data_IF_176027483312
#
_entry.id   IF_176027483312
#
_cell.length_a   1.000
_cell.length_b   1.000
_cell.length_c   1.000
_cell.angle_alpha   90.00
_cell.angle_beta   90.00
_cell.angle_gamma   90.00
#
_symmetry.space_group_name_H-M   'P 1'
#
loop_
_entity.id
_entity.type
_entity.pdbx_description
1 polymer ?
#
# COMPACT_ATOMS: atom_id res chain seq x y z
N UNK A 1 6.87 -29.54 -33.05
CA UNK A 1 7.05 -29.85 -31.72
C UNK A 1 7.06 -28.65 -30.87
N UNK A 2 6.56 -27.10 -31.68
CA UNK A 2 6.39 -26.35 -30.60
C UNK A 2 5.43 -26.32 -30.03
N UNK A 3 4.32 -27.15 -29.67
CA UNK A 3 3.01 -26.77 -28.85
C UNK A 3 3.15 -27.97 -27.76
N UNK A 4 4.06 -29.09 -28.23
CA UNK A 4 4.70 -29.68 -26.80
C UNK A 4 5.61 -29.23 -25.67
N UNK A 5 6.56 -28.35 -26.70
CA UNK A 5 6.90 -27.13 -25.71
C UNK A 5 6.02 -25.89 -25.07
N UNK A 6 5.17 -25.29 -25.96
CA UNK A 6 4.20 -24.49 -25.32
C UNK A 6 3.62 -25.23 -24.00
N UNK A 7 2.60 -26.31 -24.13
CA UNK A 7 2.31 -27.06 -23.06
C UNK A 7 3.02 -27.22 -21.59
N UNK A 8 4.70 -27.75 -22.15
CA UNK A 8 5.35 -27.55 -20.84
C UNK A 8 5.98 -26.69 -20.12
N UNK A 9 5.95 -25.54 -20.94
CA UNK A 9 5.97 -24.02 -20.33
C UNK A 9 4.69 -23.40 -19.54
N UNK A 10 3.52 -23.96 -20.08
CA UNK A 10 2.10 -24.10 -19.38
C UNK A 10 2.39 -23.70 -17.77
N UNK A 11 2.66 -25.22 -18.14
CA UNK A 11 2.75 -26.38 -16.98
C UNK A 11 3.51 -26.22 -15.60
N UNK A 12 4.73 -25.64 -16.21
CA UNK A 12 5.81 -25.18 -15.46
C UNK A 12 5.67 -23.87 -15.08
N UNK A 13 5.01 -22.60 -15.58
CA UNK A 13 4.57 -21.65 -15.05
C UNK A 13 3.33 -21.78 -14.05
N UNK A 14 2.44 -22.73 -14.20
CA UNK A 14 1.02 -23.03 -13.34
C UNK A 14 1.26 -23.59 -11.71
N UNK A 15 3.01 -24.28 -11.86
CA UNK A 15 3.52 -24.75 -10.49
C UNK A 15 4.53 -23.80 -9.82
N UNK A 16 4.31 -22.91 -10.71
CA UNK A 16 5.26 -21.49 -9.64
C UNK A 16 4.49 -20.67 -9.10
N UNK A 17 2.99 -20.47 -9.28
CA UNK A 17 2.52 -18.94 -8.07
C UNK A 17 1.92 -19.97 -6.90
N UNK A 18 2.28 -20.85 -6.21
CA UNK A 18 1.63 -20.95 -5.07
C UNK A 18 2.55 -21.06 -4.06
N UNK A 19 3.96 -20.03 -3.93
CA UNK A 19 4.64 -19.88 -2.98
C UNK A 19 4.45 -18.68 -2.43
N UNK A 20 3.62 -17.99 -2.74
CA UNK A 20 3.10 -16.51 -1.89
C UNK A 20 2.06 -17.04 -0.62
N UNK A 21 2.42 -16.77 0.17
CA UNK A 21 1.29 -16.61 1.75
C UNK A 21 0.19 -15.44 1.38
N UNK A 22 -1.07 -15.88 2.20
CA UNK A 22 -1.84 -14.81 1.95
C UNK A 22 -1.80 -13.75 3.02
N UNK A 23 -2.22 -13.04 2.66
CA UNK A 23 -2.22 -11.76 3.62
C UNK A 23 -3.24 -11.85 4.62
N UNK A 24 -3.18 -11.89 5.63
CA UNK A 24 -3.88 -12.00 6.85
C UNK A 24 -4.89 -10.67 6.81
N UNK A 25 -6.39 -10.86 7.45
CA UNK A 25 -7.12 -9.61 7.09
C UNK A 25 -7.22 -9.07 8.36
N UNK A 26 -7.65 -7.85 9.17
CA UNK A 26 -8.26 -6.90 10.07
C UNK A 26 -8.97 -5.90 9.86
N UNK A 27 -9.90 -5.82 10.92
CA UNK A 27 -10.46 -5.17 11.37
C UNK A 27 -10.79 -3.72 11.27
N UNK A 28 -10.89 -2.85 10.09
CA UNK A 28 -10.78 -1.82 9.56
C UNK A 28 -12.18 -0.75 10.76
N UNK A 29 -11.78 0.69 10.70
CA UNK A 29 -12.60 1.78 11.61
C UNK A 29 -14.24 1.42 11.32
N UNK A 30 -14.09 1.01 9.93
CA UNK A 30 -15.29 1.28 9.54
C UNK A 30 -16.26 0.25 9.55
N UNK A 31 -15.62 -1.60 10.07
CA UNK A 31 -15.90 -2.39 10.80
C UNK A 31 -15.92 -3.34 9.16
N UNK A 32 -15.32 -3.36 8.51
CA UNK A 32 -14.57 -4.06 7.32
C UNK A 32 -13.66 -5.05 7.61
N UNK A 33 -13.48 -6.20 7.24
CA UNK A 33 -12.36 -6.72 6.76
C UNK A 33 -11.28 -5.89 5.56
N UNK A 34 -10.29 -5.76 5.70
CA UNK A 34 -9.04 -5.22 5.10
C UNK A 34 -7.58 -6.12 5.10
N UNK A 35 -7.30 -6.22 4.43
CA UNK A 35 -5.51 -6.65 3.70
C UNK A 35 -4.49 -5.81 5.24
N UNK A 36 -3.95 -7.21 5.95
CA UNK A 36 -3.29 -6.34 6.42
C UNK A 36 -1.46 -6.28 5.50
N UNK A 37 -0.95 -5.24 6.44
CA UNK A 37 0.16 -5.25 4.98
C UNK A 37 0.94 -5.87 6.05
N UNK A 38 1.35 -6.34 7.69
CA UNK A 38 2.22 -6.90 7.90
C UNK A 38 1.85 -8.17 8.48
N UNK A 39 0.65 -8.87 8.34
CA UNK A 39 0.84 -10.01 8.70
C UNK A 39 0.14 -11.04 7.29
N UNK A 40 1.13 -11.74 7.25
CA UNK A 40 0.26 -13.01 6.44
C UNK A 40 0.34 -14.31 6.90
N UNK A 41 -0.46 -15.26 6.66
CA UNK A 41 -0.98 -16.55 6.33
C UNK A 41 0.09 -17.43 5.12
N UNK A 42 1.05 -17.96 5.90
CA UNK A 42 1.78 -18.96 5.32
C UNK A 42 1.55 -20.74 5.44
N UNK A 43 1.44 -21.30 4.51
CA UNK A 43 0.83 -22.64 4.47
C UNK A 43 1.75 -23.67 4.51
N UNK A 44 1.94 -24.52 5.69
CA UNK A 44 3.07 -25.61 6.27
C UNK A 44 2.08 -26.64 6.73
N UNK A 45 3.21 -27.83 6.29
CA UNK A 45 2.94 -29.39 6.87
C UNK A 45 3.62 -29.48 7.59
N UNK A 46 3.23 -30.95 8.72
CA UNK A 46 4.07 -30.86 9.89
C UNK A 46 5.28 -31.48 9.29
N UNK A 47 5.63 -31.91 8.63
CA UNK A 47 7.08 -32.33 8.19
C UNK A 47 7.90 -31.36 7.79
N UNK A 48 7.64 -30.28 7.31
CA UNK A 48 7.88 -29.12 7.29
C UNK A 48 8.43 -28.01 8.44
N UNK A 49 7.99 -27.82 9.49
CA UNK A 49 8.43 -27.77 10.59
C UNK A 49 9.46 -28.62 11.06
N UNK A 50 8.92 -30.18 11.65
CA UNK A 50 9.75 -30.89 11.97
C UNK A 50 11.33 -30.89 11.13
N UNK A 51 11.23 -30.63 10.07
CA UNK A 51 12.24 -30.37 9.09
C UNK A 51 13.34 -29.07 9.32
N UNK A 52 12.78 -28.19 9.99
CA UNK A 52 13.46 -26.61 9.73
C UNK A 52 13.08 -25.82 8.81
N UNK A 53 12.02 -26.39 7.44
CA UNK A 53 12.26 -26.28 6.48
C UNK A 53 11.34 -24.77 6.52
N UNK A 54 10.60 -24.14 7.57
CA UNK A 54 9.91 -23.03 7.52
C UNK A 54 10.45 -22.36 9.56
N UNK A 55 10.94 -21.12 8.95
CA UNK A 55 11.57 -20.80 10.48
C UNK A 55 10.02 -19.75 10.75
N UNK A 56 10.06 -20.10 11.85
CA UNK A 56 8.88 -19.59 12.99
C UNK A 56 9.32 -18.68 13.65
N UNK A 57 10.01 -18.10 13.74
CA UNK A 57 11.22 -16.24 13.91
C UNK A 57 10.11 -15.83 13.70
N UNK A 58 9.51 -15.18 13.09
CA UNK A 58 8.05 -14.40 12.67
C UNK A 58 7.16 -15.06 13.27
N UNK A 59 6.80 -16.44 13.04
CA UNK A 59 5.16 -16.60 13.47
C UNK A 59 4.89 -16.32 14.49
N UNK A 60 3.59 -15.83 14.74
CA UNK A 60 2.85 -15.01 15.70
C UNK A 60 2.46 -15.97 16.96
N UNK A 61 3.14 -16.06 17.95
CA UNK A 61 2.75 -16.61 19.41
C UNK A 61 1.18 -16.54 19.99
N UNK A 62 0.70 -17.58 20.11
CA UNK A 62 -1.17 -17.94 20.53
C UNK A 62 -1.30 -17.33 21.49
N UNK A 63 -0.28 -16.96 22.58
CA UNK A 63 -0.57 -16.62 23.92
C UNK A 63 -1.17 -16.93 24.57
N UNK A 64 -0.87 -18.05 24.89
CA UNK A 64 -1.33 -19.25 26.16
C UNK A 64 -0.12 -19.39 26.66
N UNK A 65 -1.14 -19.72 28.06
CA UNK A 65 -0.16 -19.87 28.79
C UNK A 65 -0.25 -21.35 29.63
N UNK A 66 0.79 -22.68 29.47
CA UNK A 66 0.96 -23.76 30.14
C UNK A 66 1.25 -24.96 28.70
N UNK A 67 0.92 -24.07 27.77
CA UNK A 67 1.18 -24.87 26.59
C UNK A 67 3.21 -24.69 26.02
N UNK A 68 3.55 -25.46 25.24
CA UNK A 68 5.34 -25.34 24.98
C UNK A 68 5.04 -23.83 24.41
N UNK A 69 6.13 -22.90 24.86
CA UNK A 69 6.54 -21.19 24.77
C UNK A 69 6.27 -21.22 23.11
N UNK A 70 6.49 -22.18 22.38
CA UNK A 70 6.20 -22.21 21.06
C UNK A 70 5.42 -22.47 20.25
N UNK A 71 4.52 -22.81 20.65
CA UNK A 71 3.13 -22.55 20.43
C UNK A 71 2.20 -21.14 19.69
N UNK A 72 2.32 -21.41 18.29
CA UNK A 72 1.90 -20.25 17.05
C UNK A 72 0.58 -20.43 17.11
N UNK A 73 -0.07 -19.22 16.37
CA UNK A 73 -1.36 -18.76 15.89
C UNK A 73 -1.16 -19.36 14.61
N UNK A 74 -2.53 -20.57 14.52
CA UNK A 74 -2.62 -21.38 13.30
C UNK A 74 -3.98 -21.56 12.77
N UNK A 75 -4.29 -21.86 11.57
CA UNK A 75 -5.71 -22.08 11.09
C UNK A 75 -6.07 -23.21 10.01
N UNK A 76 -7.17 -24.02 10.18
CA UNK A 76 -7.15 -24.90 9.27
C UNK A 76 -8.52 -25.12 8.61
N UNK A 77 -8.60 -25.91 7.68
CA UNK A 77 -9.94 -26.02 7.19
C UNK A 77 -10.38 -27.18 8.21
N UNK A 78 -11.86 -27.30 8.34
CA UNK A 78 -12.25 -28.63 8.80
C UNK A 78 -14.07 -28.48 7.63
N UNK A 79 -13.68 -29.66 6.88
CA UNK A 79 -15.42 -29.85 6.53
C UNK A 79 -15.71 -28.67 6.08
N UNK A 80 -15.10 -28.02 5.17
CA UNK A 80 -15.21 -26.71 4.61
C UNK A 80 -15.19 -25.34 4.65
N UNK A 81 -14.96 -25.27 6.58
CA UNK A 81 -14.35 -24.03 6.98
C UNK A 81 -13.04 -24.38 7.47
N UNK A 82 -12.83 -22.78 7.56
CA UNK A 82 -11.07 -22.68 7.95
C UNK A 82 -11.98 -21.73 9.39
N UNK A 83 -11.11 -22.73 10.32
CA UNK A 83 -10.81 -22.22 11.88
C UNK A 83 -10.10 -22.04 12.83
N UNK A 84 -9.33 -21.28 13.39
CA UNK A 84 -8.29 -20.54 14.10
C UNK A 84 -8.12 -21.35 15.30
N UNK A 85 -6.59 -21.87 14.95
CA UNK A 85 -6.41 -22.36 16.73
C UNK A 85 -4.77 -22.29 16.69
N UNK A 86 -3.98 -23.13 17.54
CA UNK A 86 -3.08 -22.97 18.14
C UNK A 86 -2.25 -24.39 17.83
N UNK A 87 -0.88 -24.21 17.79
CA UNK A 87 0.19 -25.41 17.16
C UNK A 87 0.47 -26.35 19.07
N UNK A 88 0.35 -27.39 18.56
CA UNK A 88 0.48 -28.39 19.44
C UNK A 88 1.86 -28.95 19.71
N UNK A 89 2.88 -28.61 20.77
CA UNK A 89 4.39 -29.20 20.62
C UNK A 89 4.98 -28.57 18.50
N UNK A 90 4.66 -27.46 17.98
CA UNK A 90 4.92 -27.32 16.84
C UNK A 90 4.41 -28.37 15.78
N UNK A 91 4.09 -29.30 16.17
CA UNK A 91 3.98 -29.89 15.07
C UNK A 91 2.75 -30.25 14.43
N UNK A 92 1.31 -29.85 15.03
CA UNK A 92 0.07 -30.27 14.56
C UNK A 92 -0.63 -29.04 14.68
N UNK A 93 -1.96 -28.41 14.07
CA UNK A 93 -2.74 -27.29 14.16
C UNK A 93 -3.81 -27.78 14.64
N UNK A 94 -4.12 -27.67 16.13
CA UNK A 94 -5.34 -27.99 16.73
C UNK A 94 -6.17 -26.57 16.92
N UNK A 95 -7.67 -27.13 16.35
CA UNK A 95 -8.66 -26.14 15.77
C UNK A 95 -9.51 -26.96 16.83
N UNK A 96 -10.33 -25.76 17.10
CA UNK A 96 -11.60 -26.31 17.76
C UNK A 96 -13.17 -26.61 17.11
N UNK A 97 -13.43 -27.64 16.97
CA UNK A 97 -14.84 -27.64 15.79
C UNK A 97 -15.88 -28.54 16.87
N UNK A 98 -17.41 -28.10 16.67
CA UNK A 98 -18.33 -29.03 17.41
C UNK A 98 -18.07 -29.75 18.33
N UNK A 99 -17.53 -28.76 19.14
CA UNK A 99 -17.65 -29.90 20.76
C UNK A 99 -16.12 -30.81 21.21
N UNK A 100 -15.43 -30.17 19.91
CA UNK A 100 -14.42 -31.14 19.96
C UNK A 100 -13.25 -31.02 19.63
N UNK A 101 -12.01 -30.87 19.75
CA UNK A 101 -10.76 -30.15 19.43
C UNK A 101 -10.01 -31.43 18.68
N UNK A 102 -10.01 -31.14 17.02
CA UNK A 102 -9.25 -31.48 16.12
C UNK A 102 -7.61 -31.14 15.30
N UNK A 103 -6.47 -32.38 15.55
CA UNK A 103 -5.29 -31.96 15.23
C UNK A 103 -4.98 -31.91 13.28
N UNK A 104 -4.60 -31.42 12.85
CA UNK A 104 -4.27 -31.05 11.46
C UNK A 104 -2.72 -30.60 10.91
N UNK A 105 -2.47 -31.64 10.38
CA UNK A 105 -0.94 -31.84 9.55
C UNK A 105 -1.00 -30.64 8.84
N UNK A 106 -2.19 -30.00 7.75
CA UNK A 106 -1.71 -29.33 6.99
C UNK A 106 -2.72 -28.06 7.43
N UNK A 107 -1.97 -27.12 7.74
CA UNK A 107 -2.27 -25.70 8.12
C UNK A 107 -1.77 -24.77 7.92
N UNK A 108 -2.28 -23.50 8.02
CA UNK A 108 -1.60 -21.92 7.93
C UNK A 108 -1.23 -21.28 9.43
N UNK A 109 -0.11 -20.90 9.27
CA UNK A 109 0.48 -20.31 10.44
C UNK A 109 0.26 -18.81 10.24
N UNK A 110 0.05 -17.86 11.49
CA UNK A 110 0.00 -16.43 10.78
C UNK A 110 1.73 -16.07 11.47
N UNK A 111 1.78 -15.44 10.39
CA UNK A 111 3.25 -14.77 10.27
C UNK A 111 3.24 -13.70 10.56
N UNK A 112 4.70 -12.29 11.31
CA UNK A 112 4.58 -11.30 11.50
C UNK A 112 5.59 -10.98 10.63
N UNK A 113 5.46 -10.04 9.66
CA UNK A 113 6.43 -10.10 8.33
C UNK A 113 7.95 -9.41 8.59
N UNK A 114 8.85 -9.54 8.95
CA UNK A 114 9.68 -8.88 8.99
C UNK A 114 10.03 -7.95 10.53
N UNK A 115 8.99 -9.00 11.26
CA UNK A 115 8.62 -8.33 12.73
C UNK A 115 7.64 -6.69 12.23
N UNK A 116 7.03 -6.62 11.50
CA UNK A 116 6.60 -5.40 11.31
C UNK A 116 5.47 -4.89 11.48
N UNK A 117 4.69 -5.87 12.32
CA UNK A 117 3.70 -5.25 13.19
C UNK A 117 3.66 -5.18 14.81
N UNK A 118 2.75 -4.17 15.04
CA UNK A 118 2.37 -4.52 16.51
C UNK A 118 0.93 -5.33 17.02
N UNK A 119 1.70 -6.24 17.82
CA UNK A 119 0.31 -7.17 18.34
C UNK A 119 0.11 -7.10 19.75
N UNK A 120 -1.27 -6.77 20.22
CA UNK A 120 -2.19 -6.48 21.38
C UNK A 120 -2.85 -8.00 21.73
N UNK A 121 -2.97 -7.93 22.68
CA UNK A 121 -4.26 -8.63 23.08
C UNK A 121 -5.54 -7.60 24.05
N UNK A 122 -6.37 -7.10 23.18
CA UNK A 122 -7.18 -6.39 23.61
C UNK A 122 -8.17 -7.26 24.16
N UNK A 123 -8.91 -6.92 26.06
CA UNK A 123 -10.21 -7.16 26.10
C UNK A 123 -11.58 -7.28 24.97
N UNK A 124 -12.03 -8.35 25.25
CA UNK A 124 -13.22 -8.70 24.65
C UNK A 124 -14.50 -9.37 24.97
N UNK A 125 -16.08 -8.66 24.78
CA UNK A 125 -16.54 -9.41 25.69
C UNK A 125 -18.25 -9.56 24.56
N UNK A 126 -18.52 -11.05 24.74
CA UNK A 126 -19.99 -10.74 23.73
C UNK A 126 -20.71 -9.27 23.36
N UNK A 127 -21.26 -8.60 24.13
CA UNK A 127 -21.62 -7.48 23.93
C UNK A 127 -21.09 -6.53 23.97
N UNK A 128 -19.86 -6.35 23.24
CA UNK A 128 -18.89 -5.60 22.97
C UNK A 128 -18.40 -5.63 21.52
N UNK A 129 -18.41 -4.54 21.18
CA UNK A 129 -17.95 -4.34 19.78
C UNK A 129 -16.72 -4.70 19.54
N UNK A 130 -16.15 -5.95 18.25
CA UNK A 130 -14.60 -6.16 18.45
C UNK A 130 -14.27 -4.65 17.74
N UNK A 131 -13.17 -4.48 18.75
CA UNK A 131 -11.85 -3.16 18.40
C UNK A 131 -11.35 -3.06 16.85
N UNK A 132 -11.41 -1.78 16.83
CA UNK A 132 -10.52 -1.92 15.38
C UNK A 132 -9.16 -2.49 15.52
N UNK A 133 -8.66 -3.06 14.23
CA UNK A 133 -7.34 -4.01 13.68
C UNK A 133 -7.60 -5.56 14.56
N UNK A 134 -8.97 -5.53 15.05
CA UNK A 134 -8.97 -6.96 15.69
C UNK A 134 -7.99 -8.04 14.17
N UNK A 135 -7.39 -8.69 14.20
CA UNK A 135 -6.88 -9.97 13.44
C UNK A 135 -8.05 -11.23 13.17
N UNK A 136 -8.41 -11.39 11.65
CA UNK A 136 -9.42 -12.26 11.50
C UNK A 136 -9.05 -13.60 11.23
N UNK A 137 -9.26 -14.34 11.51
CA UNK A 137 -8.99 -15.80 11.29
C UNK A 137 -9.50 -16.69 10.05
N UNK A 138 -10.18 -15.77 8.95
CA UNK A 138 -10.66 -16.38 7.31
C UNK A 138 -10.50 -14.91 7.05
N UNK A 139 -9.97 -15.12 5.76
CA UNK A 139 -10.34 -14.41 4.43
C UNK A 139 -11.50 -13.23 3.82
N UNK A 140 -10.94 -12.50 3.66
CA UNK A 140 -12.42 -11.48 3.45
C UNK A 140 -13.57 -11.76 2.42
N UNK A 141 -13.61 -13.20 1.78
CA UNK A 141 -14.22 -14.01 0.55
C UNK A 141 -15.08 -15.05 1.36
N UNK A 142 -15.21 -14.93 3.01
CA UNK A 142 -15.88 -16.26 3.11
C UNK A 142 -17.28 -14.99 3.41
N UNK A 143 -18.04 -15.29 2.59
CA UNK A 143 -19.39 -14.76 2.79
C UNK A 143 -20.63 -15.44 4.18
N UNK A 144 -19.43 -15.83 5.44
CA UNK A 144 -19.58 -16.21 6.11
C UNK A 144 -19.51 -15.26 7.83
N UNK A 145 -20.07 -15.33 9.06
CA UNK A 145 -19.66 -14.38 10.05
C UNK A 145 -17.95 -14.93 10.27
N UNK A 146 -18.25 -13.37 10.79
CA UNK A 146 -16.61 -12.80 10.90
C UNK A 146 -15.66 -13.80 11.95
N UNK A 147 -14.66 -14.38 11.67
CA UNK A 147 -13.85 -15.48 12.63
C UNK A 147 -13.02 -14.33 13.08
N UNK A 148 -12.58 -14.09 14.46
CA UNK A 148 -11.21 -13.22 14.94
C UNK A 148 -10.05 -14.35 15.85
N UNK A 149 -9.44 -14.15 15.62
CA UNK A 149 -7.96 -14.37 16.49
C UNK A 149 -8.67 -14.18 17.93
N UNK A 150 -8.70 -14.91 19.22
CA UNK A 150 -9.04 -15.06 20.62
C UNK A 150 -8.34 -15.51 21.69
N UNK A 151 -8.02 -15.25 22.21
CA UNK A 151 -7.63 -15.98 24.01
C UNK A 151 -8.56 -16.04 25.44
N UNK A 152 -8.68 -16.71 25.96
CA UNK A 152 -9.73 -16.61 27.01
C UNK A 152 -8.83 -17.33 28.67
N UNK A 153 -8.96 -16.59 29.61
CA UNK A 153 -8.20 -16.70 30.66
C UNK A 153 -9.36 -17.50 31.40
N UNK A 154 -8.77 -19.04 31.70
CA UNK A 154 -9.36 -20.33 32.44
C UNK A 154 -9.12 -19.77 33.85
N UNK A 155 -10.47 -20.77 34.51
CA UNK A 155 -10.65 -20.44 36.01
C UNK A 155 -9.21 -20.68 37.11
N UNK A 156 -8.18 -21.33 36.04
CA UNK A 156 -6.54 -22.11 36.58
C UNK A 156 -5.90 -21.01 36.19
N UNK A 157 -6.30 -19.97 35.69
CA UNK A 157 -4.91 -18.44 35.33
C UNK A 157 -4.70 -18.72 33.98
N UNK A 158 -4.40 -20.03 33.61
CA UNK A 158 -3.92 -20.62 31.79
C UNK A 158 -4.64 -19.62 30.73
N UNK A 159 -3.81 -18.84 29.99
CA UNK A 159 -4.82 -18.60 28.50
C UNK A 159 -4.88 -19.60 27.51
N UNK A 160 -6.45 -20.04 27.39
CA UNK A 160 -6.72 -20.97 26.34
C UNK A 160 -6.83 -20.05 25.11
N UNK A 161 -6.73 -20.48 23.98
CA UNK A 161 -6.66 -20.52 22.37
C UNK A 161 -8.36 -20.70 22.19
N UNK A 162 -8.26 -19.18 21.51
CA UNK A 162 -10.40 -19.33 21.25
C UNK A 162 -10.00 -18.70 19.94
N UNK A 163 -11.24 -18.77 19.24
CA UNK A 163 -11.59 -17.68 18.24
C UNK A 163 -13.08 -17.24 18.75
N UNK A 164 -13.56 -16.08 17.84
CA UNK A 164 -14.45 -14.75 17.96
C UNK A 164 -15.03 -15.04 16.89
N UNK A 165 -16.72 -15.56 17.18
CA UNK A 165 -17.41 -15.82 15.92
C UNK A 165 -18.34 -14.46 16.07
N UNK A 166 -18.11 -13.57 15.15
CA UNK A 166 -19.38 -12.83 15.04
C UNK A 166 -20.28 -12.53 13.95
N UNK A 167 -21.82 -13.25 13.94
CA UNK A 167 -22.48 -13.54 13.12
C UNK A 167 -22.30 -12.23 12.13
N UNK A 168 -23.07 -12.21 11.01
CA UNK A 168 -23.12 -11.03 10.04
C UNK A 168 -24.10 -10.73 10.09
N UNK A 169 -25.57 -11.13 11.07
CA UNK A 169 -27.19 -10.83 11.25
C UNK A 169 -26.67 -10.20 12.41
N UNK A 170 -27.74 -9.09 12.36
CA UNK A 170 -27.58 -8.01 13.40
C UNK A 170 -28.19 -8.54 14.14
N UNK A 171 -29.23 -9.58 14.60
CA UNK A 171 -29.82 -10.17 15.93
C UNK A 171 -29.04 -10.73 16.79
N UNK A 172 -27.78 -11.02 16.51
CA UNK A 172 -27.35 -12.70 17.64
C UNK A 172 -25.89 -11.36 18.22
N UNK A 173 -25.69 -11.81 19.30
CA UNK A 173 -24.73 -11.00 19.91
C UNK A 173 -23.21 -12.30 19.51
N UNK A 174 -21.82 -11.79 20.10
CA UNK A 174 -20.76 -12.82 19.48
C UNK A 174 -20.82 -13.41 19.78
N UNK A 175 -20.13 -14.75 19.84
CA UNK A 175 -19.74 -16.02 20.69
C UNK A 175 -18.29 -16.45 20.68
N UNK A 176 -17.35 -16.31 21.48
CA UNK A 176 -16.67 -16.49 22.17
C UNK A 176 -16.07 -18.14 22.24
N UNK A 177 -15.21 -18.96 21.46
CA UNK A 177 -14.90 -20.47 21.36
C UNK A 177 -13.81 -19.87 21.82
N UNK A 178 -13.58 -21.12 23.17
CA UNK A 178 -11.97 -21.44 23.59
C UNK A 178 -12.14 -22.98 24.36
N UNK A 179 -10.47 -23.59 23.69
CA UNK A 179 -10.53 -25.50 23.92
C UNK A 179 -9.52 -25.21 24.86
N UNK A 180 -9.72 -26.08 25.66
CA UNK A 180 -8.94 -26.64 26.88
C UNK A 180 -7.71 -27.27 26.47
N UNK A 181 -6.56 -27.99 27.17
CA UNK A 181 -5.71 -29.06 26.78
C UNK A 181 -6.27 -30.22 26.98
N UNK A 182 -7.32 -30.68 27.80
CA UNK A 182 -8.22 -31.65 27.64
C UNK A 182 -8.67 -32.15 26.18
N UNK A 183 -8.64 -31.44 25.62
CA UNK A 183 -9.84 -31.06 24.11
C UNK A 183 -10.94 -30.65 24.21
N UNK A 184 -11.23 -30.18 25.34
CA UNK A 184 -13.03 -29.77 24.98
C UNK A 184 -12.94 -28.25 24.58
N UNK A 185 -14.11 -27.92 23.75
CA UNK A 185 -14.66 -26.65 23.73
C UNK A 185 -15.23 -26.16 24.35
N UNK A 186 -15.11 -24.45 24.58
CA UNK A 186 -15.46 -23.94 25.78
C UNK A 186 -16.36 -22.73 25.53
N UNK A 187 -17.45 -22.65 25.39
CA UNK A 187 -18.21 -21.28 24.90
C UNK A 187 -18.44 -20.46 26.41
N UNK A 188 -17.41 -19.44 25.76
CA UNK A 188 -17.04 -18.04 26.91
C UNK A 188 -17.80 -16.63 26.36
N UNK A 189 -18.12 -16.00 27.06
CA UNK A 189 -18.79 -14.59 26.83
C UNK A 189 -17.66 -13.53 26.77
N UNK A 190 -16.64 -13.79 27.44
CA UNK A 190 -15.40 -12.77 27.63
C UNK A 190 -14.02 -13.57 27.39
N UNK A 191 -12.98 -12.77 26.84
CA UNK A 191 -11.93 -12.94 26.75
C UNK A 191 -10.89 -11.68 26.06
N UNK A 192 -9.80 -12.24 25.50
CA UNK A 192 -9.59 -11.06 24.95
C UNK A 192 -9.45 -11.59 22.83
N UNK A 193 -8.82 -10.33 22.60
CA UNK A 193 -9.21 -10.71 21.29
C UNK A 193 -7.93 -9.91 20.54
N UNK A 194 -6.86 -10.55 19.71
CA UNK A 194 -5.82 -10.19 18.86
C UNK A 194 -5.90 -8.91 17.58
N UNK A 195 -5.28 -8.15 18.02
CA UNK A 195 -5.30 -7.09 17.38
C UNK A 195 -3.85 -6.02 16.79
N UNK A 196 -4.30 -6.12 15.74
CA UNK A 196 -2.91 -5.15 14.89
C UNK A 196 -2.82 -3.96 15.48
N UNK A 197 -1.57 -3.10 15.87
CA UNK A 197 -2.09 -1.73 16.16
C UNK A 197 -1.00 -0.63 14.94
N UNK A 198 -2.24 -0.01 14.57
CA UNK A 198 -1.46 0.95 13.26
C UNK A 198 -0.41 1.52 13.81
N UNK A 199 0.77 1.83 13.31
CA UNK A 199 1.43 3.01 13.48
C UNK A 199 1.29 4.17 13.24
N UNK A 200 1.75 5.58 13.68
CA UNK A 200 1.23 7.06 13.90
C UNK A 200 2.25 7.34 12.54
N UNK A 201 3.61 7.00 12.68
CA UNK A 201 4.18 7.65 11.77
C UNK A 201 5.69 6.39 11.62
N UNK A 202 6.34 6.49 10.90
CA UNK A 202 7.95 6.41 10.56
C UNK A 202 9.17 7.53 10.95
N UNK A 203 10.02 6.55 10.98
CA UNK A 203 11.14 7.55 11.37
C UNK A 203 12.66 6.41 10.62
N UNK A 204 13.16 7.40 9.51
CA UNK A 204 13.92 6.34 8.33
C UNK A 204 15.31 6.78 9.03
N UNK A 205 16.42 6.13 9.91
CA UNK A 205 17.70 6.97 9.43
C UNK A 205 18.43 5.71 8.10
N UNK A 206 18.67 6.73 7.54
CA UNK A 206 19.39 6.44 5.91
C UNK A 206 21.02 6.29 6.05
N UNK A 207 21.26 5.05 6.15
CA UNK A 207 23.09 4.74 6.58
C UNK A 207 23.73 5.30 5.62
N UNK A 208 25.02 5.77 5.36
CA UNK A 208 25.94 6.27 4.34
C UNK A 208 26.19 4.97 3.70
N UNK A 209 26.41 5.34 2.25
CA UNK A 209 27.13 3.87 1.93
C UNK A 209 28.29 3.25 2.34
N UNK A 210 28.45 2.70 3.04
CA UNK A 210 30.26 2.33 3.12
C UNK A 210 30.18 1.63 2.01
N UNK A 211 31.11 1.66 1.53
CA UNK A 211 31.56 1.44 0.28
C UNK A 211 31.72 -0.24 0.17
N UNK A 212 30.42 -1.13 0.48
CA UNK A 212 30.42 -2.36 0.53
C UNK A 212 30.26 -3.04 -0.63
N UNK A 213 31.11 -3.21 -1.81
CA UNK A 213 31.79 -4.34 -2.61
C UNK A 213 30.28 -4.73 -3.41
N UNK A 214 29.26 -4.64 -3.40
CA UNK A 214 28.08 -4.95 -4.24
C UNK A 214 27.94 -4.65 -5.56
N UNK A 215 29.40 -3.54 -6.22
CA UNK A 215 29.22 -3.04 -7.58
C UNK A 215 27.86 -2.62 -8.29
N UNK A 216 26.76 -2.65 -7.61
CA UNK A 216 25.56 -2.20 -8.60
C UNK A 216 25.61 -0.66 -8.53
N UNK A 217 25.81 -0.86 -9.96
CA UNK A 217 26.11 0.66 -10.57
C UNK A 217 24.37 1.32 -10.19
N UNK A 218 23.91 2.28 -10.30
CA UNK A 218 22.90 2.70 -10.24
C UNK A 218 22.49 3.02 -11.61
N UNK A 219 21.15 2.70 -11.75
CA UNK A 219 20.22 2.69 -12.74
C UNK A 219 19.89 3.80 -12.86
N UNK A 220 20.47 4.60 -14.34
CA UNK A 220 20.19 5.59 -14.94
C UNK A 220 19.91 5.77 -16.10
N UNK A 221 18.63 6.44 -16.73
CA UNK A 221 17.99 6.48 -17.91
C UNK A 221 17.92 8.23 -17.88
N UNK A 222 18.13 8.70 -18.97
CA UNK A 222 18.58 9.82 -19.63
C UNK A 222 17.55 9.88 -20.84
N UNK A 223 16.69 10.82 -20.98
CA UNK A 223 16.24 11.91 -22.24
C UNK A 223 16.15 12.88 -22.38
N UNK A 224 16.43 13.73 -23.72
CA UNK A 224 16.42 15.11 -24.17
C UNK A 224 15.24 15.24 -24.38
N UNK A 225 14.93 16.64 -23.32
CA UNK A 225 13.72 17.00 -23.51
C UNK A 225 13.67 18.52 -23.65
N UNK A 226 12.68 18.91 -24.43
CA UNK A 226 12.73 20.43 -24.97
C UNK A 226 11.56 20.98 -24.23
N UNK A 227 12.51 22.09 -23.06
CA UNK A 227 11.45 22.89 -22.23
C UNK A 227 11.24 24.19 -22.97
N UNK A 228 11.71 24.81 -23.80
CA UNK A 228 11.08 26.06 -24.21
C UNK A 228 11.52 26.41 -25.65
N UNK A 229 10.50 27.22 -26.35
CA UNK A 229 10.90 27.25 -27.60
C UNK A 229 10.32 28.77 -27.98
N UNK A 230 11.54 29.46 -28.69
CA UNK A 230 11.38 31.15 -28.95
C UNK A 230 11.93 31.26 -30.51
N UNK A 231 12.13 32.47 -30.84
CA UNK A 231 12.84 32.96 -31.91
C UNK A 231 12.99 34.31 -31.45
N UNK A 232 14.37 34.81 -32.25
CA UNK A 232 15.55 36.04 -31.78
C UNK A 232 15.16 36.38 -33.35
N UNK A 233 14.35 37.65 -33.62
CA UNK A 233 14.19 38.39 -35.28
C UNK A 233 14.92 39.81 -34.98
N UNK A 234 15.62 39.94 -36.17
CA UNK A 234 15.69 41.38 -36.66
C UNK A 234 15.23 41.72 -37.34
N UNK A 235 14.44 42.92 -37.57
CA UNK A 235 14.19 44.05 -39.00
C UNK A 235 15.11 44.75 -39.36
N UNK A 236 14.97 45.70 -39.55
CA UNK A 236 15.95 46.89 -40.41
C UNK A 236 16.26 47.91 -39.15
N UNK A 237 15.90 47.51 -37.88
CA UNK A 237 16.37 48.41 -36.94
C UNK A 237 17.89 48.82 -36.57
N UNK A 238 18.57 50.18 -36.82
CA UNK A 238 19.30 50.33 -36.22
C UNK A 238 20.63 50.34 -37.33
N UNK A 239 21.49 50.98 -37.25
CA UNK A 239 22.74 51.21 -38.07
C UNK A 239 23.72 50.13 -38.54
N UNK A 240 24.00 49.41 -37.33
CA UNK A 240 24.71 48.49 -37.27
C UNK A 240 24.63 47.03 -37.96
N UNK A 241 25.32 46.54 -39.01
CA UNK A 241 25.43 45.18 -39.54
C UNK A 241 24.89 44.28 -39.07
N UNK A 242 25.69 44.16 -37.77
CA UNK A 242 24.94 42.81 -36.45
C UNK A 242 24.41 43.59 -35.26
N UNK A 243 23.89 42.79 -34.77
CA UNK A 243 23.24 43.54 -33.53
C UNK A 243 23.08 41.66 -32.62
N UNK A 244 23.66 42.05 -30.90
CA UNK A 244 23.14 40.81 -30.45
C UNK A 244 21.60 41.10 -29.40
N UNK A 245 20.56 40.35 -29.96
CA UNK A 245 19.50 40.17 -29.44
C UNK A 245 19.26 39.15 -28.36
N UNK A 246 18.99 39.67 -27.05
CA UNK A 246 18.32 38.86 -26.45
C UNK A 246 17.01 38.43 -26.15
N UNK A 247 16.78 37.59 -25.00
CA UNK A 247 15.47 37.15 -24.72
C UNK A 247 15.32 36.70 -23.27
N UNK A 248 14.76 36.56 -22.63
CA UNK A 248 14.38 35.81 -21.46
C UNK A 248 13.32 34.51 -22.12
N UNK A 249 14.08 33.23 -21.87
CA UNK A 249 12.66 32.27 -22.05
C UNK A 249 12.74 31.72 -20.47
N UNK A 250 11.39 31.47 -19.71
CA UNK A 250 10.98 30.71 -18.84
C UNK A 250 10.36 29.23 -19.48
N UNK A 251 10.81 28.62 -18.30
CA UNK A 251 10.57 27.22 -18.35
C UNK A 251 10.68 26.24 -17.10
N UNK A 252 9.38 25.41 -16.87
CA UNK A 252 8.85 25.01 -15.88
C UNK A 252 9.44 23.22 -16.18
N UNK A 253 9.34 22.57 -15.04
CA UNK A 253 9.70 21.18 -14.67
C UNK A 253 9.37 20.84 -13.60
N UNK A 254 8.92 19.10 -13.40
CA UNK A 254 8.78 18.51 -12.19
C UNK A 254 10.24 18.17 -11.16
N UNK A 255 10.73 17.82 -10.38
CA UNK A 255 11.86 17.40 -10.15
C UNK A 255 10.20 16.31 -8.96
N UNK A 256 10.86 15.08 -8.81
CA UNK A 256 10.39 14.10 -7.66
C UNK A 256 11.42 13.26 -7.48
N UNK A 257 10.75 12.79 -5.75
CA UNK A 257 11.80 11.71 -5.15
C UNK A 257 11.09 10.92 -4.50
N UNK A 258 11.23 9.54 -4.49
CA UNK A 258 10.92 8.39 -4.02
C UNK A 258 11.31 7.36 -3.46
N UNK A 259 10.86 7.29 -2.11
CA UNK A 259 12.03 6.15 -1.25
C UNK A 259 11.51 4.96 -1.82
N UNK A 260 10.87 4.39 -2.36
CA UNK A 260 9.78 3.24 -2.95
C UNK A 260 9.13 2.83 -1.56
N UNK A 261 8.59 1.25 -1.57
CA UNK A 261 8.01 1.21 -0.79
C UNK A 261 8.50 -0.17 -0.41
N UNK A 262 8.72 -0.43 1.56
CA UNK A 262 9.16 -1.62 2.05
C UNK A 262 8.30 -1.83 2.61
N UNK A 263 8.31 -3.21 2.80
CA UNK A 263 7.29 -4.28 3.04
C UNK A 263 6.93 -3.96 4.72
N UNK A 264 5.52 -4.29 4.98
CA UNK A 264 5.48 -3.85 6.36
C UNK A 264 4.99 -2.87 6.61
N UNK A 265 4.97 -1.29 5.48
CA UNK A 265 4.87 0.08 5.85
C UNK A 265 3.56 0.46 5.59
N UNK A 266 2.85 1.02 5.98
CA UNK A 266 1.14 1.89 5.27
C UNK A 266 2.03 3.24 4.91
N UNK A 267 1.41 3.29 3.24
CA UNK A 267 1.44 4.34 2.96
C UNK A 267 0.77 5.58 2.91
N UNK A 268 1.28 6.32 2.85
CA UNK A 268 0.77 7.82 2.82
C UNK A 268 0.58 8.13 4.60
N UNK A 269 1.43 7.48 5.11
CA UNK A 269 1.51 7.93 6.96
C UNK A 269 2.91 9.07 6.96
N UNK A 270 2.67 9.45 7.81
CA UNK A 270 3.98 10.59 8.11
C UNK A 270 5.41 9.77 8.28
N UNK A 271 6.35 10.26 7.49
CA UNK A 271 7.63 9.56 7.85
C UNK A 271 8.46 10.87 7.71
N UNK A 272 9.65 10.61 8.61
CA UNK A 272 10.71 11.72 8.68
C UNK A 272 12.29 10.74 8.42
N UNK A 273 12.70 11.38 7.32
CA UNK A 273 14.47 10.79 6.76
C UNK A 273 14.95 11.58 7.50
N UNK A 274 16.20 10.73 7.89
CA UNK A 274 17.33 11.58 8.40
C UNK A 274 18.60 11.03 7.61
N UNK A 275 19.32 11.95 6.86
CA UNK A 275 20.08 11.27 5.93
C UNK A 275 21.44 11.72 6.73
N UNK A 276 22.59 10.93 6.36
CA UNK A 276 23.83 10.54 7.20
C UNK A 276 24.64 12.28 6.87
N UNK A 277 24.02 13.32 6.67
CA UNK A 277 24.47 14.71 6.03
C UNK A 277 23.67 15.31 7.75
N UNK A 278 23.08 14.65 8.39
CA UNK A 278 22.21 15.38 9.46
C UNK A 278 20.89 16.08 9.00
N UNK A 279 20.81 16.16 7.69
CA UNK A 279 19.60 16.79 7.17
C UNK A 279 18.37 16.23 7.35
N UNK A 280 17.54 16.34 7.97
CA UNK A 280 15.84 15.83 7.81
C UNK A 280 14.92 16.41 6.91
N UNK A 281 14.55 15.28 5.98
CA UNK A 281 13.02 15.47 4.99
C UNK A 281 12.03 15.43 5.63
N UNK A 282 10.43 15.47 5.89
CA UNK A 282 9.55 14.96 6.10
C UNK A 282 8.89 14.97 4.90
N UNK A 283 8.32 14.08 4.59
CA UNK A 283 7.34 13.20 3.62
C UNK A 283 6.30 12.20 4.34
N UNK A 284 5.28 11.96 3.10
CA UNK A 284 4.48 10.82 2.83
C UNK A 284 5.15 9.65 2.17
N UNK A 285 4.66 8.81 3.26
CA UNK A 285 5.90 7.84 3.24
C UNK A 285 5.12 6.92 1.48
N UNK A 286 5.62 5.73 0.77
CA UNK A 286 4.99 5.30 -0.54
C UNK A 286 4.41 6.12 -1.57
N UNK A 287 4.54 7.69 -1.20
CA UNK A 287 4.13 8.49 -2.19
C UNK A 287 5.37 9.20 -2.76
N UNK A 288 5.85 9.99 -4.01
CA UNK A 288 6.69 10.90 -4.87
C UNK A 288 6.33 12.32 -4.11
N UNK A 289 7.54 12.73 -3.55
CA UNK A 289 7.51 13.75 -3.40
C UNK A 289 7.45 14.65 -4.90
N UNK A 290 6.78 15.94 -5.39
CA UNK A 290 7.06 16.05 -6.27
C UNK A 290 6.64 17.52 -6.17
N UNK A 291 7.68 18.63 -6.85
CA UNK A 291 8.34 19.80 -6.86
C UNK A 291 8.51 20.27 -7.87
N UNK A 292 7.65 21.40 -8.71
CA UNK A 292 7.27 22.24 -9.51
C UNK A 292 8.55 22.95 -9.47
N UNK A 293 9.22 24.11 -10.45
CA UNK A 293 10.56 24.34 -10.05
C UNK A 293 10.08 25.05 -11.78
N UNK A 294 10.34 26.27 -11.81
CA UNK A 294 10.08 27.98 -12.37
C UNK A 294 11.80 28.26 -12.87
N UNK A 295 12.55 28.07 -13.69
CA UNK A 295 13.47 28.74 -14.03
C UNK A 295 13.39 29.40 -15.16
N UNK A 296 14.27 30.56 -15.47
CA UNK A 296 14.71 31.44 -16.75
C UNK A 296 15.71 31.20 -16.80
N UNK A 297 16.37 30.87 -18.61
CA UNK A 297 17.40 31.33 -19.07
C UNK A 297 17.27 32.36 -20.31
N UNK A 298 18.69 33.35 -19.79
CA UNK A 298 18.43 34.56 -20.86
C UNK A 298 19.82 34.16 -21.88
N UNK A 299 18.96 33.61 -23.41
CA UNK A 299 19.29 32.96 -24.61
C UNK A 299 19.35 34.31 -25.35
N UNK A 300 20.77 34.61 -25.98
CA UNK A 300 21.47 35.50 -27.72
C UNK A 300 21.81 35.10 -28.55
N UNK A 301 21.83 36.30 -29.38
CA UNK A 301 22.14 35.61 -30.53
C UNK A 301 22.44 36.87 -31.63
N UNK A 302 23.76 36.98 -32.14
CA UNK A 302 24.13 38.06 -33.04
C UNK A 302 23.40 38.06 -34.67
N UNK A 303 22.41 38.79 -34.94
CA UNK A 303 22.20 38.65 -36.09
C UNK A 303 21.95 39.90 -36.83
N UNK A 304 21.99 39.86 -38.16
CA UNK A 304 22.02 40.69 -39.50
C UNK A 304 20.39 41.24 -39.51
N UNK A 305 20.31 42.34 -40.19
CA UNK A 305 18.94 42.86 -40.31
C UNK A 305 18.45 41.80 -41.67
N UNK A 306 16.97 41.67 -41.32
CA UNK A 306 16.11 40.56 -41.63
C UNK A 306 16.56 39.03 -41.61
N UNK A 307 16.96 38.76 -40.66
CA UNK A 307 17.20 37.59 -40.64
C UNK A 307 16.47 37.32 -38.86
N UNK A 308 16.58 35.99 -38.72
CA UNK A 308 16.20 35.25 -37.46
C UNK A 308 16.65 33.63 -37.02
N UNK A 309 16.37 33.58 -35.77
CA UNK A 309 16.87 31.98 -35.51
C UNK A 309 16.02 31.66 -34.12
N UNK A 310 15.22 30.53 -34.85
CA UNK A 310 14.65 30.16 -33.88
C UNK A 310 15.90 29.36 -32.32
N UNK A 311 15.58 29.53 -31.06
CA UNK A 311 15.72 28.90 -30.14
C UNK A 311 15.02 27.82 -29.09
N UNK A 312 15.82 26.49 -29.25
CA UNK A 312 14.97 25.76 -28.02
C UNK A 312 15.97 25.95 -26.83
N UNK A 313 15.40 25.41 -25.90
CA UNK A 313 15.85 25.26 -24.62
C UNK A 313 16.11 23.84 -24.67
N UNK A 314 16.77 23.11 -24.50
CA UNK A 314 16.56 21.44 -24.14
C UNK A 314 17.29 21.48 -22.54
N UNK A 315 17.03 20.21 -22.14
CA UNK A 315 17.20 20.01 -20.61
C UNK A 315 17.53 18.29 -21.15
N UNK A 316 18.19 17.73 -20.52
CA UNK A 316 18.36 16.04 -20.13
C UNK A 316 17.37 15.82 -18.63
N UNK A 317 16.35 15.38 -19.18
CA UNK A 317 15.76 14.67 -18.04
C UNK A 317 17.00 13.98 -17.47
N UNK A 318 16.95 13.50 -16.18
CA UNK A 318 17.73 11.97 -15.92
C UNK A 318 16.24 11.73 -14.35
N UNK A 319 16.64 9.75 -14.89
CA UNK A 319 15.65 9.35 -13.83
C UNK A 319 16.48 8.39 -13.16
N UNK A 320 16.98 8.25 -11.58
CA UNK A 320 18.09 7.44 -11.10
C UNK A 320 17.29 6.66 -10.16
N UNK A 321 17.92 5.24 -9.96
CA UNK A 321 17.63 4.48 -9.21
C UNK A 321 18.67 3.68 -8.76
N UNK A 322 18.63 4.06 -7.00
CA UNK A 322 19.75 4.00 -6.39
C UNK A 322 19.12 2.97 -4.96
N UNK A 323 19.59 1.66 -4.84
CA UNK A 323 19.08 0.69 -3.48
C UNK A 323 19.81 1.82 -2.12
N UNK A 324 19.07 1.86 -1.33
CA UNK A 324 19.69 2.03 -0.05
C UNK A 324 19.29 1.14 0.94
N UNK A 325 20.20 1.28 2.55
CA UNK A 325 19.81 0.50 3.29
C UNK A 325 19.75 1.72 4.36
N UNK A 326 18.78 1.04 5.68
CA UNK A 326 18.04 2.35 6.67
C UNK A 326 18.43 1.36 7.67
N UNK A 327 17.95 2.39 8.97
CA UNK A 327 17.21 1.86 10.30
C UNK A 327 15.79 2.71 10.37
N UNK A 328 14.99 1.66 10.37
CA UNK A 328 13.43 2.50 10.66
C UNK A 328 12.84 1.96 11.93
N UNK A 329 12.65 3.29 12.35
CA UNK A 329 11.52 3.52 13.61
C UNK A 329 10.04 3.51 13.22
N UNK A 330 9.48 2.82 13.63
CA UNK A 330 7.86 2.51 13.80
C UNK A 330 7.50 3.34 14.90
N UNK A 331 6.89 4.30 14.81
CA UNK A 331 6.13 4.97 16.28
C UNK A 331 4.70 4.90 16.30
N UNK A 332 3.90 4.18 17.39
CA UNK A 332 2.85 3.51 18.04
C UNK A 332 2.17 5.13 18.33
N UNK A 333 0.77 4.56 18.90
CA UNK A 333 -0.02 6.17 19.20
C UNK A 333 0.35 5.79 20.54
N UNK A 334 0.78 4.52 21.46
CA UNK A 334 1.03 5.28 22.77
C UNK A 334 2.44 5.11 23.44
N UNK A 335 3.05 5.47 22.23
CA UNK A 335 4.62 6.15 22.04
C UNK A 335 5.85 5.28 22.20
N UNK A 336 4.93 3.87 21.91
CA UNK A 336 6.07 2.61 22.08
C UNK A 336 6.77 2.66 20.76
N UNK A 337 8.25 2.16 20.51
CA UNK A 337 9.06 2.47 19.34
C UNK A 337 9.21 0.74 18.89
N UNK A 338 9.42 0.61 17.43
CA UNK A 338 10.13 -0.58 16.83
C UNK A 338 11.21 -0.56 15.85
N UNK A 339 11.77 -0.91 16.67
CA UNK A 339 12.99 -0.50 15.43
C UNK A 339 13.38 -1.68 14.50
N UNK A 340 13.51 -1.67 13.05
CA UNK A 340 14.59 -3.03 12.00
C UNK A 340 15.27 -1.99 11.27
N UNK A 341 15.99 -3.29 10.63
CA UNK A 341 17.24 -2.92 9.73
C UNK A 341 16.04 -2.82 8.22
N UNK A 342 16.45 -2.44 7.34
CA UNK A 342 15.77 -2.31 5.95
C UNK A 342 15.96 -2.08 4.95
N UNK A 343 15.91 -2.59 3.96
CA UNK A 343 16.61 -1.84 2.29
C UNK A 343 15.65 -1.66 1.21
N UNK A 344 15.73 -0.45 0.54
CA UNK A 344 14.92 -0.29 -0.06
C UNK A 344 15.25 0.62 -1.68
N UNK A 345 14.64 1.19 -2.57
CA UNK A 345 14.93 1.61 -3.73
C UNK A 345 14.55 3.06 -3.61
N UNK A 346 15.40 4.04 -3.54
CA UNK A 346 15.25 5.56 -3.85
C UNK A 346 15.24 6.17 -5.34
N UNK A 347 14.40 6.26 -6.15
CA UNK A 347 14.29 7.18 -7.43
C UNK A 347 13.90 8.60 -7.52
N UNK A 348 15.03 9.24 -8.15
CA UNK A 348 14.94 10.40 -8.41
C UNK A 348 15.08 10.74 -9.74
N UNK A 349 14.45 11.99 -10.25
CA UNK A 349 13.70 12.37 -11.13
C UNK A 349 14.59 13.98 -11.16
N UNK A 350 15.18 14.39 -11.79
CA UNK A 350 15.39 15.98 -12.33
C UNK A 350 15.79 16.07 -13.41
N UNK A 351 15.96 17.74 -13.88
CA UNK A 351 16.61 17.90 -15.01
C UNK A 351 18.06 18.44 -14.74
N UNK A 352 18.95 17.93 -15.78
CA UNK A 352 20.83 18.01 -15.74
C UNK A 352 20.32 18.75 -17.65
N UNK A 353 22.02 19.48 -17.25
CA UNK A 353 22.56 20.08 -18.96
C UNK A 353 21.79 20.56 -19.57
N UNK A 354 21.19 21.52 -18.78
CA UNK A 354 19.64 22.47 -19.35
C UNK A 354 20.64 23.77 -20.06
N UNK A 355 20.90 23.47 -21.73
CA UNK A 355 21.54 24.55 -22.41
C UNK A 355 20.44 25.11 -23.94
N UNK A 356 20.48 26.27 -24.36
CA UNK A 356 19.88 26.69 -25.79
C UNK A 356 20.45 26.29 -26.84
N UNK A 357 20.08 25.35 -27.83
CA UNK A 357 20.15 25.12 -29.31
C UNK A 357 19.64 26.32 -29.99
N UNK A 358 20.08 26.51 -30.90
CA UNK A 358 19.75 27.57 -31.21
C UNK A 358 19.92 26.98 -33.24
N UNK A 359 18.84 26.95 -34.20
CA UNK A 359 18.55 27.06 -35.37
C UNK A 359 19.77 27.58 -36.50
N UNK A 360 19.46 27.51 -37.62
CA UNK A 360 20.50 28.11 -38.53
C UNK A 360 19.77 29.33 -38.83
N UNK A 361 20.58 30.29 -39.06
CA UNK A 361 19.95 31.74 -39.26
C UNK A 361 19.04 31.70 -40.28
N UNK A 362 18.18 31.67 -40.75
CA UNK A 362 17.42 32.31 -41.56
C UNK A 362 16.74 33.69 -42.25
N UNK A 363 16.33 33.96 -43.10
CA UNK A 363 16.15 35.29 -44.07
C UNK A 363 14.65 35.26 -43.34
N UNK A 364 14.17 36.70 -42.47
CA UNK A 364 12.53 36.72 -43.07
C UNK A 364 12.24 37.10 -43.81
N UNK A 365 11.09 35.98 -44.81
CA UNK A 365 10.53 36.57 -46.02
C UNK A 365 9.59 37.60 -45.40
N UNK A 366 9.74 38.75 -46.16
CA UNK A 366 8.80 39.50 -46.06
C UNK A 366 7.28 39.01 -47.01
N UNK A 367 6.41 38.44 -46.02
CA UNK A 367 4.95 38.15 -46.84
C UNK A 367 4.42 39.22 -46.73
N UNK A 368 4.75 40.14 -47.52
CA UNK A 368 2.96 41.27 -48.18
C UNK A 368 3.26 40.75 -49.61
N UNK A 369 2.08 40.04 -49.61
CA UNK A 369 1.17 40.35 -50.70
C UNK A 369 0.39 39.87 -50.23
N UNK A 370 -0.43 41.11 -49.65
CA UNK A 370 -1.89 41.46 -50.38
C UNK A 370 -1.86 42.15 -51.67
N UNK A 371 -1.65 41.17 -52.75
CA UNK A 371 -2.10 42.11 -54.03
C UNK A 371 -3.52 41.48 -53.90
N UNK A 372 -4.04 43.06 -53.65
CA UNK A 372 -5.56 42.67 -54.09
C UNK A 372 -5.88 42.58 -55.57
N UNK A 373 -6.28 41.35 -56.04
CA UNK A 373 -6.96 40.99 -57.08
C UNK A 373 -8.51 40.94 -57.16
N UNK A 374 -9.23 41.77 -57.53
CA UNK A 374 -10.47 41.84 -57.83
C UNK A 374 -11.25 40.87 -58.30
N UNK A 375 -11.38 39.65 -58.03
CA UNK A 375 -12.53 38.40 -58.37
C UNK A 375 -13.51 38.42 -58.06
N UNK A 376 -14.83 38.56 -58.06
CA UNK A 376 -16.29 38.24 -58.62
C UNK A 376 -16.61 37.36 -57.13
N UNK A 377 -18.05 38.36 -56.22
CA UNK A 377 -18.86 38.20 -56.10
C UNK A 377 -19.22 36.67 -56.66
N UNK A 378 -19.88 35.49 -55.97
CA UNK A 378 -20.50 34.60 -55.93
C UNK A 378 -21.47 34.27 -54.85
N UNK A 379 -22.45 34.38 -54.54
CA UNK A 379 -22.78 34.67 -53.19
C UNK A 379 -23.54 32.91 -52.88
N UNK A 380 -23.55 32.28 -51.86
CA UNK A 380 -23.95 30.92 -51.69
C UNK A 380 -23.83 30.80 -49.94
N UNK A 381 -25.34 31.55 -49.70
CA UNK A 381 -25.83 31.48 -48.20
C UNK A 381 -26.42 30.00 -48.00
N UNK A 382 -25.17 29.51 -46.56
CA UNK A 382 -26.31 28.51 -45.86
C UNK A 382 -25.72 28.50 -44.14
N UNK A 383 -26.69 28.18 -43.12
CA UNK A 383 -26.87 29.05 -42.08
C UNK A 383 -25.84 28.83 -40.95
N UNK A 384 -26.20 30.08 -40.11
CA UNK A 384 -25.61 30.26 -38.70
C UNK A 384 -26.14 28.87 -37.98
N UNK A 385 -25.65 28.32 -36.91
CA UNK A 385 -26.05 27.81 -35.96
C UNK A 385 -25.34 28.46 -34.65
N UNK A 386 -25.99 29.21 -34.14
CA UNK A 386 -25.95 29.75 -32.73
C UNK A 386 -26.04 28.34 -31.13
N UNK A 387 -24.61 28.84 -30.79
CA UNK A 387 -24.52 27.87 -29.44
C UNK A 387 -23.66 28.16 -28.72
N UNK A 388 -24.04 29.44 -27.85
CA UNK A 388 -23.48 29.79 -26.22
C UNK A 388 -22.12 29.67 -25.87
N UNK A 389 -22.15 31.09 -25.55
CA UNK A 389 -20.93 31.19 -24.26
C UNK A 389 -21.27 30.60 -22.78
N UNK A 390 -19.80 30.20 -22.31
CA UNK A 390 -20.05 30.33 -20.62
C UNK A 390 -18.36 30.86 -20.50
N UNK A 391 -18.59 32.65 -19.94
CA UNK A 391 -17.34 32.73 -19.36
C UNK A 391 -17.11 32.34 -17.95
N UNK A 392 -15.38 32.06 -17.87
CA UNK A 392 -14.74 31.65 -16.34
C UNK A 392 -13.68 32.48 -16.13
N UNK A 393 -13.78 33.73 -15.20
CA UNK A 393 -13.54 34.69 -14.27
C UNK A 393 -11.92 34.42 -14.36
N UNK A 394 -11.42 35.20 -13.48
CA UNK A 394 -9.84 35.22 -13.49
C UNK A 394 -9.45 34.43 -11.94
N UNK A 395 -8.14 33.99 -11.95
CA UNK A 395 -8.02 32.78 -11.36
C UNK A 395 -7.04 33.19 -10.21
N UNK A 396 -7.97 32.86 -8.93
CA UNK A 396 -7.71 33.08 -7.50
C UNK A 396 -5.94 33.00 -7.57
N UNK A 397 -5.73 33.69 -6.90
CA UNK A 397 -4.43 33.63 -5.98
C UNK A 397 -4.16 32.44 -5.51
N UNK A 398 -2.92 32.35 -4.90
CA UNK A 398 -2.37 30.58 -4.67
C UNK A 398 -2.02 30.94 -2.98
N UNK A 399 -2.50 30.54 -2.51
CA UNK A 399 -1.71 30.55 -0.76
C UNK A 399 -0.32 30.60 -0.05
N UNK A 400 -0.17 31.85 0.21
CA UNK A 400 1.41 32.22 0.41
C UNK A 400 1.79 30.90 1.29
N UNK A 401 2.93 30.59 1.54
CA UNK A 401 3.40 29.95 2.04
C UNK A 401 4.05 30.10 3.14
N UNK A 402 3.50 29.95 4.78
CA UNK A 402 4.10 30.19 6.12
C UNK A 402 5.77 31.27 5.60
N UNK A 403 6.08 32.48 5.97
CA UNK A 403 7.00 32.43 6.45
C UNK A 403 8.10 32.06 8.03
N UNK A 404 9.03 32.06 7.79
CA UNK A 404 9.36 31.10 9.25
C UNK A 404 9.92 31.85 9.69
N UNK A 405 9.67 33.13 10.60
CA UNK A 405 10.62 34.14 11.37
C UNK A 405 12.07 33.02 12.11
N UNK A 406 12.67 33.01 11.95
CA UNK A 406 13.65 32.87 12.92
C UNK A 406 13.84 34.49 14.15
N UNK A 407 13.75 34.58 15.33
CA UNK A 407 13.45 35.22 16.11
C UNK A 407 14.53 34.25 17.40
N UNK A 408 15.61 35.06 17.00
CA UNK A 408 16.44 33.96 18.33
C UNK A 408 16.16 35.39 19.44
N UNK A 409 16.08 34.87 20.70
CA UNK A 409 16.41 35.47 22.13
C UNK A 409 16.15 34.58 23.51
N UNK A 410 17.32 34.87 23.72
CA UNK A 410 17.82 33.64 24.85
C UNK A 410 17.66 34.49 26.13
N UNK A 411 16.52 33.70 27.16
CA UNK A 411 17.75 33.63 28.56
C UNK A 411 16.32 32.65 29.35
N UNK A 412 17.46 32.34 29.76
CA UNK A 412 17.75 32.15 31.05
C UNK A 412 16.87 32.01 32.55
N UNK A 413 16.94 31.07 33.61
CA UNK A 413 16.41 31.00 34.51
C UNK A 413 15.12 30.89 34.80
N UNK A 414 14.38 29.16 35.18
CA UNK A 414 14.55 28.53 36.56
C UNK A 414 13.37 27.88 36.34
N UNK A 415 13.96 27.09 37.64
CA UNK A 415 13.18 25.41 38.50
C UNK A 415 12.20 25.88 38.94
N UNK A 416 11.12 25.48 39.25
CA UNK A 416 10.73 24.82 40.32
C UNK A 416 10.36 22.88 40.60
N UNK A 417 10.02 22.53 41.57
CA UNK A 417 9.98 21.25 41.83
C UNK A 417 8.34 20.87 41.80
N UNK A 418 7.59 19.71 41.82
CA UNK A 418 6.72 19.01 41.93
C UNK A 418 6.29 19.13 43.38
N UNK A 419 4.94 19.32 43.02
CA UNK A 419 3.78 19.26 44.57
C UNK A 419 2.84 18.09 44.52
N UNK A 420 3.40 17.05 45.26
CA UNK A 420 2.78 15.66 45.39
C UNK A 420 1.44 16.07 46.39
N UNK A 421 -0.05 15.36 45.71
CA UNK A 421 -1.17 15.52 46.59
C UNK A 421 -1.62 14.06 46.40
N UNK A 422 -1.47 13.50 47.04
CA UNK A 422 -2.45 12.07 47.91
C UNK A 422 -3.51 13.25 48.08
N UNK A 423 -4.74 12.70 48.07
CA UNK A 423 -5.87 13.11 48.78
C UNK A 423 -7.23 11.57 48.19
N UNK A 424 -7.15 10.94 48.83
CA UNK A 424 -8.68 9.84 49.16
C UNK A 424 -10.31 10.24 49.45
N UNK A 425 -10.97 9.67 49.04
CA UNK A 425 -11.94 9.37 49.42
C UNK A 425 -13.19 8.63 48.56
N UNK A 426 -13.26 7.29 49.39
CA UNK A 426 -14.27 6.26 49.51
C UNK A 426 -15.91 7.17 49.32
N UNK A 427 -16.50 6.58 48.75
CA UNK A 427 -18.26 6.04 48.95
C UNK A 427 -19.02 5.36 47.18
N UNK A 428 -19.22 3.99 47.42
CA UNK A 428 -20.32 3.69 48.00
C UNK A 428 -21.56 3.60 47.57
N UNK A 429 -22.60 2.87 46.42
CA UNK A 429 -23.85 2.30 46.19
C UNK A 429 -24.68 3.18 45.68
N UNK A 430 -25.20 2.29 44.77
CA UNK A 430 -26.66 2.01 44.87
C UNK A 430 -27.18 0.99 43.66
N UNK A 431 -27.34 -0.18 43.12
CA UNK A 431 -28.50 -0.47 43.19
C UNK A 431 -29.81 0.29 42.13
N UNK A 432 -29.89 -0.42 41.14
CA UNK A 432 -30.45 -0.45 40.18
C UNK A 432 -31.16 -1.72 39.16
N UNK A 433 -31.73 -2.50 39.54
CA UNK A 433 -32.20 -3.62 38.22
C UNK A 433 -33.42 -3.01 37.63
N UNK A 434 -34.01 -2.98 36.69
CA UNK A 434 -35.16 -3.96 36.45
C UNK A 434 -35.01 -4.71 34.77
N UNK A 435 -35.60 -5.95 35.35
CA UNK A 435 -36.48 -6.64 34.29
C UNK A 435 -36.61 -6.72 33.27
N UNK A 436 -36.56 -7.68 32.54
CA UNK A 436 -37.15 -8.56 31.20
C UNK A 436 -38.17 -7.74 30.50
N UNK A 437 -38.24 -7.66 29.27
CA UNK A 437 -39.18 -8.16 28.92
C UNK A 437 -38.87 -8.69 27.30
N UNK A 438 -40.13 -10.12 27.17
CA UNK A 438 -40.05 -11.10 26.19
C UNK A 438 -40.85 -10.44 25.25
N UNK A 439 -40.03 -10.51 24.00
CA UNK A 439 -41.45 -10.44 22.70
C UNK A 439 -41.04 -11.58 21.48
N UNK A 440 -42.33 -12.42 20.82
CA UNK A 440 -41.66 -13.20 20.24
C UNK A 440 -41.27 -13.34 18.66
N UNK A 441 -40.62 -14.26 18.36
CA UNK A 441 -40.92 -15.17 17.29
C UNK A 441 -41.77 -14.70 16.04
N UNK A 442 -41.29 -14.07 15.22
CA UNK A 442 -42.18 -14.62 13.74
C UNK A 442 -41.61 -14.77 12.62
N UNK A 443 -41.54 -16.40 12.27
CA UNK A 443 -41.03 -16.90 11.09
C UNK A 443 -41.85 -16.45 9.94
N UNK A 444 -40.76 -15.96 9.00
CA UNK A 444 -41.31 -16.29 7.73
C UNK A 444 -39.90 -16.93 6.75
N UNK A 445 -40.02 -18.12 6.54
CA UNK A 445 -39.78 -18.93 5.48
C UNK A 445 -39.60 -18.00 4.14
N UNK A 446 -38.67 -18.12 3.13
CA UNK A 446 -38.45 -17.77 2.05
C UNK A 446 -37.20 -18.26 1.34
N UNK A 447 -37.98 -19.97 0.84
CA UNK A 447 -36.88 -20.35 -0.09
C UNK A 447 -36.94 -19.70 -1.37
N UNK A 448 -35.60 -19.82 -1.71
CA UNK A 448 -35.32 -19.21 -3.55
C UNK A 448 -33.62 -20.26 -3.94
N UNK A 449 -34.16 -21.18 -4.84
CA UNK A 449 -33.35 -22.14 -5.51
C UNK A 449 -32.81 -21.26 -6.51
N UNK A 450 -31.82 -22.02 -6.84
CA UNK A 450 -31.18 -22.58 -8.21
C UNK A 450 -31.14 -21.28 -9.54
N UNK A 451 -30.08 -20.53 -10.07
CA UNK A 451 -29.56 -20.49 -11.15
C UNK A 451 -28.19 -20.43 -11.42
N UNK A 452 -27.12 -21.41 -11.55
CA UNK A 452 -26.05 -21.54 -12.32
C UNK A 452 -25.61 -22.87 -12.29
N UNK A 453 -25.66 -23.91 -13.87
CA UNK A 453 -25.26 -24.61 -14.39
C UNK A 453 -25.28 -24.68 -15.90
N UNK A 454 -24.45 -23.80 -16.22
CA UNK A 454 -24.39 -23.65 -18.03
C UNK A 454 -23.08 -23.39 -18.14
N UNK A 455 -22.08 -22.90 -17.81
CA UNK A 455 -20.52 -23.09 -18.33
C UNK A 455 -19.33 -24.00 -18.39
N UNK A 456 -19.58 -25.94 -17.36
CA UNK A 456 -18.66 -26.49 -17.75
C UNK A 456 -18.70 -27.76 -18.51
N UNK A 457 -20.28 -27.94 -19.60
CA UNK A 457 -19.98 -28.47 -20.94
C UNK A 457 -19.50 -28.37 -21.54
N UNK A 458 -18.82 -26.96 -22.23
CA UNK A 458 -18.12 -26.90 -23.40
C UNK A 458 -16.88 -27.40 -23.57
N UNK A 459 -16.16 -27.53 -22.25
CA UNK A 459 -14.28 -28.31 -22.61
C UNK A 459 -14.39 -29.23 -22.65
N UNK A 460 -15.03 -30.29 -22.37
CA UNK A 460 -14.90 -31.51 -22.36
C UNK A 460 -15.18 -32.17 -23.86
N UNK A 461 -15.68 -31.79 -25.03
CA UNK A 461 -16.36 -31.91 -26.12
C UNK A 461 -14.86 -31.73 -27.34
N UNK A 462 -14.02 -30.78 -26.91
CA UNK A 462 -13.12 -30.22 -27.55
C UNK A 462 -11.65 -31.39 -27.41
N UNK A 463 -11.44 -31.85 -26.19
CA UNK A 463 -10.46 -32.75 -26.40
C UNK A 463 -10.76 -34.21 -26.87
N UNK A 464 -11.46 -34.79 -27.04
CA UNK A 464 -12.16 -36.04 -27.45
C UNK A 464 -11.93 -36.34 -28.86
N UNK A 465 -11.95 -34.92 -29.44
CA UNK A 465 -11.99 -35.02 -30.99
C UNK A 465 -10.62 -34.80 -31.64
N UNK A 466 -9.53 -34.38 -30.83
CA UNK A 466 -8.30 -34.32 -31.40
C UNK A 466 -7.82 -36.03 -31.26
N UNK A 467 -7.78 -37.30 -30.39
CA UNK A 467 -7.81 -38.17 -29.67
C UNK A 467 -7.97 -39.40 -31.03
N UNK A 468 -8.79 -39.06 -31.67
CA UNK A 468 -9.27 -40.22 -32.86
C UNK A 468 -9.03 -39.83 -34.39
N UNK A 469 -7.83 -39.29 -34.53
CA UNK A 469 -7.21 -38.90 -36.13
C UNK A 469 -6.18 -38.85 -36.38
N UNK A 470 -4.59 -40.38 -34.92
CA UNK A 470 -3.71 -40.85 -35.34
C UNK A 470 -3.71 -42.13 -35.01
N UNK A 471 -4.39 -42.75 -35.85
CA UNK A 471 -3.77 -44.40 -35.98
C UNK A 471 -4.38 -44.90 -37.10
N UNK A 472 -4.04 -44.95 -38.04
CA UNK A 472 -3.67 -45.32 -39.62
C UNK A 472 -2.78 -45.52 -40.30
N UNK A 473 -1.79 -45.75 -39.83
CA UNK A 473 -0.51 -46.20 -40.91
C UNK A 473 0.47 -47.37 -40.50
N UNK A 474 0.40 -48.48 -40.75
CA UNK A 474 1.92 -49.11 -40.75
C UNK A 474 1.06 -50.78 -40.99
N UNK A 475 1.53 -51.33 -42.14
CA UNK A 475 2.01 -52.84 -42.54
C UNK A 475 0.93 -53.17 -43.18
N UNK A 476 1.25 -53.67 -44.09
CA UNK A 476 0.37 -55.08 -45.40
C UNK A 476 -0.01 -54.65 -46.24
#
# INVERSE_FOLDING_TARGET
MAQRWLMFLMLVLATLVRAGGQHASVKSKYGQLVTSSTLTWKSVNTFDIKSNAVQLEDAVPSGTSGASKDSVVCRAEHHGTVVTGRTISGAYCAIGFVNKVYKKEKFDILVNEDKAAKLEWTPYGKFLAVPEGAVAGVDMNSNRDHLFIGRHLSNQGEYLSGAIQVPLSSYSFGSMVAFDDSGRVLEVSRGDVMVEVEPKRYELLLKEKTDTGSGLKPKVTRQDIVLAKSSLFRFDEGKDREARLQKVLSYDYEKSEYYGQIPGMIRALPATIKLSNGQIHSILWGLPEKSKQTETLMVGHALRHQTAVDVSVVGVLITEEHSYSADLTTVFPDGSRQHRHVSGVLQRRYLNNIRPEYSRVYRIKDSIIVSAKPDEFTSRATPVDEGYSTSWGPPQSQPQSPHFNSESQTSDGSRPKPRDLYGNSESQQAVVAPTSASSKLGDKTFLATNLLILSMTLFFTVVTVIKARNKNTQFK
#
